data_IF_396840622287
#
_entry.id   IF_396840622287
#
_cell.length_a   1.000
_cell.length_b   1.000
_cell.length_c   1.000
_cell.angle_alpha   90.00
_cell.angle_beta   90.00
_cell.angle_gamma   90.00
#
_symmetry.space_group_name_H-M   'P 1'
#
loop_
_entity.id
_entity.type
_entity.pdbx_description
1 polymer ?
#
# COMPACT_ATOMS: atom_id res chain seq x y z
N UNK A 1 -17.88 2.03 -2.07
CA UNK A 1 -17.88 2.61 -0.99
C UNK A 1 -18.82 3.47 -0.42
N UNK A 2 -18.67 3.69 0.90
CA UNK A 2 -19.60 3.96 1.86
C UNK A 2 -20.26 5.63 1.68
N UNK A 3 -19.30 6.72 0.71
CA UNK A 3 -20.21 7.42 0.03
C UNK A 3 -19.95 7.64 -0.80
N UNK A 4 -21.16 7.94 -1.55
CA UNK A 4 -21.70 8.16 -2.74
C UNK A 4 -21.40 9.19 -3.99
N UNK A 5 -21.19 10.08 -3.53
CA UNK A 5 -20.42 10.96 -3.97
C UNK A 5 -18.66 10.83 -4.40
N UNK A 6 -18.36 9.51 -3.56
CA UNK A 6 -16.70 9.46 -4.07
C UNK A 6 -17.17 8.60 -5.21
N UNK A 7 -17.92 7.59 -5.80
CA UNK A 7 -18.05 6.25 -6.27
C UNK A 7 -18.39 7.53 -8.21
N UNK A 8 -18.22 9.19 -7.87
CA UNK A 8 -18.26 9.65 -9.22
C UNK A 8 -17.41 10.81 -9.19
N UNK A 9 -16.23 10.62 -10.06
CA UNK A 9 -15.13 11.60 -10.34
C UNK A 9 -15.60 13.42 -10.35
N UNK A 10 -15.27 13.92 -9.63
CA UNK A 10 -15.88 15.15 -9.35
C UNK A 10 -15.99 16.54 -10.32
N UNK A 11 -14.73 16.23 -11.11
CA UNK A 11 -14.77 17.30 -12.44
C UNK A 11 -15.36 16.57 -13.89
N UNK A 12 -15.55 16.99 -14.73
CA UNK A 12 -16.34 16.77 -15.56
C UNK A 12 -15.16 15.42 -17.05
N UNK A 13 -14.34 16.69 -16.66
CA UNK A 13 -13.34 15.58 -17.68
C UNK A 13 -12.69 14.51 -17.40
N UNK A 14 -12.42 14.00 -15.86
CA UNK A 14 -12.24 13.43 -15.12
C UNK A 14 -13.52 12.23 -15.47
N UNK A 15 -14.88 12.60 -15.10
CA UNK A 15 -15.68 11.91 -15.63
C UNK A 15 -15.96 11.22 -16.95
N UNK A 16 -15.22 11.31 -18.33
CA UNK A 16 -14.84 11.17 -19.58
C UNK A 16 -13.84 10.08 -19.36
N UNK A 17 -12.87 10.65 -18.48
CA UNK A 17 -11.41 9.18 -18.27
C UNK A 17 -11.93 8.21 -17.87
N UNK A 18 -12.80 8.36 -16.55
CA UNK A 18 -13.36 7.17 -15.69
C UNK A 18 -14.46 6.24 -17.04
N UNK A 19 -15.01 7.08 -17.73
CA UNK A 19 -15.76 6.24 -18.38
C UNK A 19 -14.92 5.21 -19.58
N UNK A 20 -13.58 6.40 -20.34
CA UNK A 20 -13.15 5.56 -21.09
C UNK A 20 -12.09 4.14 -20.88
N UNK A 21 -11.60 4.63 -19.72
CA UNK A 21 -11.24 3.79 -18.86
C UNK A 21 -11.70 2.51 -18.26
N UNK A 22 -12.76 2.64 -18.12
CA UNK A 22 -13.45 1.83 -17.66
C UNK A 22 -14.56 0.82 -19.17
N UNK A 23 -14.87 1.59 -20.54
CA UNK A 23 -15.13 0.77 -21.99
C UNK A 23 -13.63 0.28 -22.37
N UNK A 24 -12.55 0.07 -21.71
CA UNK A 24 -10.89 -0.29 -22.36
C UNK A 24 -11.31 -1.39 -20.82
N UNK A 25 -11.69 -1.87 -19.97
CA UNK A 25 -11.66 -3.14 -18.69
C UNK A 25 -10.93 -2.60 -18.26
N UNK A 26 -10.58 -1.42 -18.16
CA UNK A 26 -9.36 -0.70 -16.81
C UNK A 26 -10.45 -0.08 -15.54
N UNK A 27 -10.93 -0.54 -14.49
CA UNK A 27 -11.47 0.39 -13.27
C UNK A 27 -10.71 0.72 -12.51
N UNK A 28 -10.98 2.10 -12.05
CA UNK A 28 -9.96 2.54 -11.10
C UNK A 28 -10.36 1.97 -9.66
N UNK A 29 -9.62 1.85 -9.13
CA UNK A 29 -9.63 1.49 -7.81
C UNK A 29 -10.11 2.59 -7.22
N UNK A 30 -10.63 2.35 -5.40
CA UNK A 30 -10.99 3.22 -4.99
C UNK A 30 -10.41 4.49 -4.22
N UNK A 31 -9.19 3.69 -3.91
CA UNK A 31 -7.79 4.78 -3.54
C UNK A 31 -7.82 5.81 -4.86
N UNK A 32 -7.92 5.43 -6.26
CA UNK A 32 -7.67 6.04 -7.36
C UNK A 32 -9.18 7.38 -7.41
N UNK A 33 -10.21 7.24 -7.00
CA UNK A 33 -11.41 7.71 -6.97
C UNK A 33 -10.91 8.36 -6.15
N UNK A 34 -11.01 8.10 -4.71
CA UNK A 34 -10.40 9.29 -3.98
C UNK A 34 -9.32 10.40 -4.39
N UNK A 35 -8.26 9.77 -4.74
CA UNK A 35 -7.40 10.83 -5.70
C UNK A 35 -7.91 12.05 -6.52
N UNK A 36 -9.13 11.46 -7.32
CA UNK A 36 -9.41 12.29 -8.59
C UNK A 36 -10.24 12.88 -7.60
N UNK A 37 -10.98 12.47 -7.00
CA UNK A 37 -11.86 13.46 -5.60
C UNK A 37 -11.25 14.76 -5.03
N UNK A 38 -10.20 14.42 -4.27
CA UNK A 38 -9.52 15.24 -3.22
C UNK A 38 -8.10 15.40 -4.33
N UNK A 39 -7.52 15.81 -5.20
CA UNK A 39 -6.40 15.75 -5.92
C UNK A 39 -5.34 16.87 -5.28
N UNK A 40 -5.64 17.66 -4.06
CA UNK A 40 -5.11 18.14 -3.54
C UNK A 40 -4.30 17.73 -1.84
N UNK A 41 -5.25 16.33 -1.64
CA UNK A 41 -4.71 15.85 -0.44
C UNK A 41 -4.41 14.16 -0.82
N UNK A 42 -5.43 13.79 -1.58
CA UNK A 42 -5.18 12.20 -1.97
C UNK A 42 -3.87 12.30 -3.56
N UNK A 43 -4.21 13.25 -4.09
CA UNK A 43 -3.81 12.78 -5.71
C UNK A 43 -2.00 13.15 -5.34
N UNK A 44 -1.51 14.25 -5.43
CA UNK A 44 -0.01 14.66 -5.57
C UNK A 44 0.56 14.58 -4.65
N UNK A 45 0.10 14.94 -3.30
CA UNK A 45 1.03 14.22 -1.77
C UNK A 45 0.91 12.97 -1.13
N UNK A 46 -0.17 12.33 -1.26
CA UNK A 46 -0.54 11.15 -0.49
C UNK A 46 0.14 10.16 -1.99
N UNK A 47 -0.06 9.73 -3.56
CA UNK A 47 0.30 8.97 -3.96
C UNK A 47 1.88 9.50 -4.52
N UNK A 48 1.86 10.65 -4.15
CA UNK A 48 3.97 11.14 -4.50
C UNK A 48 4.34 10.27 -3.26
N UNK A 49 3.94 10.21 -1.95
CA UNK A 49 4.62 9.94 -0.78
C UNK A 49 4.82 8.31 -0.91
N UNK A 50 3.47 7.85 -1.71
CA UNK A 50 3.27 6.59 -1.61
C UNK A 50 4.43 5.98 -2.37
N UNK A 51 4.81 6.50 -3.87
CA UNK A 51 5.47 6.46 -4.42
C UNK A 51 7.07 6.15 -3.87
N UNK A 52 7.52 7.73 -3.30
CA UNK A 52 8.81 7.44 -2.90
C UNK A 52 9.17 7.15 -1.95
N UNK A 53 8.27 6.17 -0.84
CA UNK A 53 8.38 4.84 -0.22
C UNK A 53 8.50 3.64 -0.60
N UNK A 54 7.07 3.17 -1.78
CA UNK A 54 7.44 2.13 -1.93
C UNK A 54 7.74 1.67 -3.26
N UNK A 55 8.46 2.59 -3.95
CA UNK A 55 9.27 2.73 -5.32
C UNK A 55 10.74 3.23 -5.35
N UNK A 56 10.74 4.23 -4.19
CA UNK A 56 11.93 4.93 -4.44
C UNK A 56 13.36 4.16 -3.95
N UNK A 57 14.12 4.72 -3.98
CA UNK A 57 15.91 4.31 -3.36
C UNK A 57 15.63 3.52 -1.95
N UNK A 58 15.97 2.69 -1.97
CA UNK A 58 15.78 2.08 -0.65
C UNK A 58 16.95 0.96 -0.09
N UNK A 59 16.69 0.32 1.13
CA UNK A 59 17.85 -0.98 1.57
C UNK A 59 16.87 -2.18 1.07
N UNK A 60 15.75 -2.01 1.08
CA UNK A 60 14.69 -3.11 0.89
C UNK A 60 14.11 -2.91 -0.18
N UNK A 61 13.94 -4.32 -1.61
CA UNK A 61 13.56 -4.32 -2.37
C UNK A 61 11.78 -3.90 -2.57
N UNK A 62 11.63 -4.03 -3.83
CA UNK A 62 9.88 -3.33 -3.95
C UNK A 62 9.28 -4.52 -3.25
N UNK A 63 9.40 -5.72 -3.27
CA UNK A 63 8.87 -7.04 -3.12
C UNK A 63 8.66 -6.71 -0.85
N UNK A 64 9.65 -6.40 -0.16
CA UNK A 64 9.84 -6.34 1.23
C UNK A 64 8.67 -5.24 1.61
N UNK A 65 9.21 -4.08 0.81
CA UNK A 65 8.20 -3.06 1.32
C UNK A 65 6.65 -2.83 1.06
N UNK A 66 6.03 -3.95 0.02
CA UNK A 66 4.98 -4.04 -0.10
C UNK A 66 5.00 -5.12 1.06
N UNK A 67 5.35 -5.94 1.17
CA UNK A 67 5.05 -7.06 2.33
C UNK A 67 5.11 -6.37 3.50
N UNK A 68 5.94 -5.35 4.25
CA UNK A 68 5.64 -4.43 5.25
C UNK A 68 4.04 -3.61 4.95
N UNK A 69 3.83 -3.02 4.42
CA UNK A 69 2.46 -2.78 3.75
C UNK A 69 1.38 -4.20 4.22
N UNK A 70 1.59 -5.11 3.30
CA UNK A 70 0.61 -6.32 3.95
C UNK A 70 0.54 -6.34 5.52
N UNK A 71 1.16 -6.82 5.90
CA UNK A 71 1.62 -7.03 7.38
C UNK A 71 1.03 -5.95 8.05
N UNK A 72 1.59 -4.62 8.23
CA UNK A 72 0.50 -3.30 8.55
C UNK A 72 -1.07 -3.51 8.30
N UNK A 73 -1.46 -3.79 7.09
CA UNK A 73 -2.85 -3.66 6.61
C UNK A 73 -3.57 -5.03 7.07
N UNK A 74 -2.89 -6.31 7.21
CA UNK A 74 -3.24 -7.36 8.32
C UNK A 74 -3.78 -6.60 9.54
N UNK A 75 -2.48 -6.28 10.17
CA UNK A 75 -2.35 -6.26 11.60
C UNK A 75 -3.61 -5.34 11.73
N UNK A 76 -4.07 -4.15 10.78
CA UNK A 76 -5.04 -2.94 11.12
C UNK A 76 -6.59 -4.10 10.30
N UNK A 77 -6.31 -4.84 10.12
CA UNK A 77 -7.74 -5.82 9.47
C UNK A 77 -8.39 -4.94 8.03
N UNK A 78 -7.07 -4.74 7.44
CA UNK A 78 -8.03 -3.88 6.27
C UNK A 78 -7.50 -4.60 5.41
N UNK A 79 -8.97 -5.53 4.87
CA UNK A 79 -8.60 -6.41 3.50
C UNK A 79 -8.84 -5.79 2.40
N UNK A 80 -8.89 -4.39 1.99
CA UNK A 80 -8.79 -4.40 1.12
C UNK A 80 -7.09 -3.75 0.66
N UNK A 81 -6.54 -3.68 1.70
CA UNK A 81 -4.81 -3.32 1.64
C UNK A 81 -4.18 -4.69 1.23
N UNK A 82 -4.75 -5.27 2.38
CA UNK A 82 -4.04 -6.48 2.64
C UNK A 82 -4.34 -7.26 0.93
N UNK A 83 -5.15 -7.36 0.62
CA UNK A 83 -5.30 -7.69 -0.71
C UNK A 83 -4.35 -7.40 -2.03
N UNK A 84 -4.37 -5.58 -2.33
CA UNK A 84 -3.39 -5.34 -2.90
C UNK A 84 -2.52 -5.75 -2.68
N UNK A 85 -1.77 -5.37 -1.68
CA UNK A 85 0.01 -5.03 -1.42
C UNK A 85 0.27 -6.66 -1.16
N UNK A 86 -0.43 -7.13 -0.58
CA UNK A 86 0.07 -8.75 -0.59
C UNK A 86 0.24 -9.77 -1.94
N UNK A 87 -0.92 -9.63 -2.70
CA UNK A 87 -0.48 -9.54 -4.08
C UNK A 87 0.61 -9.42 -4.80
N UNK A 88 1.19 -7.84 -4.65
CA UNK A 88 2.77 -7.28 -5.36
C UNK A 88 3.65 -7.21 -4.35
N UNK A 89 3.69 -8.18 -3.38
CA UNK A 89 4.54 -8.59 -2.29
C UNK A 89 5.17 -10.07 -2.78
N UNK A 90 3.92 -10.87 -3.13
CA UNK A 90 3.97 -12.57 -3.40
C UNK A 90 4.61 -12.36 -4.61
N UNK A 91 4.33 -12.04 -5.45
CA UNK A 91 4.85 -12.00 -6.89
C UNK A 91 6.06 -11.23 -7.29
N UNK A 92 6.02 -10.35 -6.38
CA UNK A 92 7.66 -9.32 -6.14
C UNK A 92 8.73 -10.39 -5.68
N UNK A 93 8.35 -11.03 -4.74
CA UNK A 93 8.87 -12.21 -4.00
C UNK A 93 9.41 -12.96 -4.82
N UNK A 94 8.79 -13.12 -5.46
CA UNK A 94 8.76 -14.33 -6.40
C UNK A 94 8.06 -15.99 -5.28
N UNK A 95 6.74 -15.84 -5.08
CA UNK A 95 5.74 -16.35 -3.97
C UNK A 95 4.55 -16.20 -4.67
N UNK A 96 3.92 -17.47 -4.59
CA UNK A 96 2.74 -17.87 -5.02
C UNK A 96 1.28 -17.04 -4.10
N UNK A 97 1.78 -17.14 -2.65
CA UNK A 97 0.86 -16.06 -1.85
C UNK A 97 1.89 -15.55 -0.53
N UNK A 98 1.09 -14.77 0.62
CA UNK A 98 2.00 -14.22 1.81
C UNK A 98 2.09 -15.50 2.68
N UNK A 99 1.78 -16.41 2.64
CA UNK A 99 2.19 -17.94 3.11
C UNK A 99 4.07 -17.93 2.91
N UNK A 100 4.56 -17.75 1.68
CA UNK A 100 6.27 -17.60 1.54
C UNK A 100 6.91 -16.59 2.37
N UNK A 101 6.42 -16.10 3.19
CA UNK A 101 6.82 -14.94 4.24
C UNK A 101 8.19 -15.74 4.98
N UNK A 102 7.98 -16.65 5.39
CA UNK A 102 8.77 -17.43 6.59
C UNK A 102 10.00 -17.97 5.46
N UNK A 103 9.66 -17.91 4.21
CA UNK A 103 10.92 -18.23 3.13
C UNK A 103 12.23 -17.04 2.96
N UNK A 104 11.79 -15.60 3.47
CA UNK A 104 12.63 -14.42 3.43
C UNK A 104 13.69 -14.16 4.18
N UNK A 105 14.76 -13.76 3.86
CA UNK A 105 15.58 -13.29 4.94
C UNK A 105 15.71 -12.73 6.04
N UNK A 106 16.20 -13.33 7.07
CA UNK A 106 16.24 -12.81 8.69
C UNK A 106 15.92 -11.74 8.96
N UNK A 107 16.50 -10.48 8.22
CA UNK A 107 16.38 -8.80 8.00
C UNK A 107 14.69 -8.37 7.92
N UNK A 108 14.10 -8.92 6.99
CA UNK A 108 13.11 -8.93 6.35
C UNK A 108 11.90 -9.18 7.15
N UNK A 109 12.19 -10.34 7.64
CA UNK A 109 11.38 -10.93 8.47
C UNK A 109 10.93 -10.66 9.54
N UNK A 110 12.79 -9.74 10.28
CA UNK A 110 13.06 -9.03 11.60
C UNK A 110 11.32 -7.64 11.53
N UNK A 111 12.31 -6.58 10.18
CA UNK A 111 11.58 -5.79 10.03
C UNK A 111 10.02 -6.37 9.66
N UNK A 112 9.50 -6.80 9.42
CA UNK A 112 7.78 -7.61 9.10
C UNK A 112 7.49 -7.26 10.54
N UNK A 113 8.33 -8.30 11.42
CA UNK A 113 7.24 -8.57 12.72
C UNK A 113 7.64 -6.86 13.94
N UNK A 114 8.68 -6.24 13.79
CA UNK A 114 9.23 -4.99 14.27
C UNK A 114 7.44 -3.82 13.76
N UNK A 115 6.98 -3.92 12.26
CA UNK A 115 6.08 -3.22 12.50
C UNK A 115 4.78 -3.97 12.34
N UNK A 116 4.98 -4.89 12.69
CA UNK A 116 3.16 -5.72 12.69
C UNK A 116 3.14 -5.20 14.61
N UNK A 117 4.36 -5.85 15.17
CA UNK A 117 3.99 -5.38 16.47
C UNK A 117 3.85 -3.99 16.95
N UNK A 118 4.54 -2.74 16.22
CA UNK A 118 3.99 -1.31 16.32
C UNK A 118 2.48 -1.13 15.73
N UNK A 119 2.06 -1.66 14.78
CA UNK A 119 0.50 -1.92 14.64
C UNK A 119 -0.15 -1.78 15.40
N UNK A 120 0.09 -3.41 15.90
CA UNK A 120 -0.65 -3.61 17.45
C UNK A 120 -0.88 -3.31 18.88
N UNK A 121 0.57 -2.71 18.83
CA UNK A 121 0.52 -2.30 20.17
C UNK A 121 1.79 -1.20 20.51
N UNK A 122 1.65 0.07 20.05
CA UNK A 122 2.73 1.32 19.87
C UNK A 122 3.59 0.97 20.57
N UNK A 123 2.57 0.52 22.26
CA UNK A 123 3.40 0.69 23.41
C UNK A 123 3.94 0.00 24.14
N UNK A 124 3.81 -1.16 23.45
CA UNK A 124 4.80 -2.43 23.23
C UNK A 124 6.07 -2.36 23.48
N UNK A 125 5.98 -1.68 22.30
CA UNK A 125 7.31 -1.47 21.54
C UNK A 125 8.48 -0.77 22.61
N UNK A 126 9.84 -1.33 22.02
CA UNK A 126 10.74 -1.34 23.40
C UNK A 126 12.37 -0.86 22.62
N UNK A 127 13.50 -0.19 23.13
CA UNK A 127 14.74 -0.41 22.93
C UNK A 127 15.32 -2.16 22.60
N UNK A 128 14.80 -3.23 23.37
CA UNK A 128 14.55 -4.42 23.11
C UNK A 128 14.66 -4.90 21.64
N UNK A 129 13.13 -4.51 21.29
CA UNK A 129 12.50 -4.77 20.25
C UNK A 129 13.87 -4.42 18.78
N UNK A 130 14.59 -3.15 18.68
CA UNK A 130 15.13 -2.16 18.00
C UNK A 130 16.69 -3.38 17.76
N UNK A 131 16.84 -3.73 19.33
CA UNK A 131 18.31 -4.62 19.35
C UNK A 131 17.99 -6.04 18.88
N UNK A 132 16.78 -6.73 18.66
CA UNK A 132 16.58 -7.97 18.41
C UNK A 132 16.56 -8.08 16.65
N UNK A 133 15.70 -6.69 16.29
CA UNK A 133 15.88 -6.44 14.73
C UNK A 133 17.37 -6.26 14.28
N UNK A 134 18.00 -5.36 15.01
CA UNK A 134 19.99 -5.70 14.36
C UNK A 134 20.12 -6.51 14.82
N UNK A 135 19.90 -7.95 15.58
CA UNK A 135 20.11 -9.40 15.83
C UNK A 135 20.43 -9.70 14.49
N UNK A 136 19.30 -9.86 13.50
CA UNK A 136 18.71 -10.34 12.69
C UNK A 136 19.09 -9.73 11.59
N UNK A 137 20.24 -8.84 11.41
CA UNK A 137 20.70 -7.75 10.29
C UNK A 137 20.19 -6.60 9.86
N UNK A 138 19.29 -6.21 10.46
CA UNK A 138 18.55 -4.86 10.17
C UNK A 138 19.14 -3.46 10.90
N UNK A 139 20.00 -2.72 10.01
CA UNK A 139 19.88 -1.74 10.11
C UNK A 139 19.29 -0.44 10.22
N UNK A 140 19.68 0.59 10.72
CA UNK A 140 19.22 1.50 11.36
C UNK A 140 17.98 2.19 10.73
N UNK A 141 18.78 2.77 9.34
CA UNK A 141 18.24 3.41 8.51
C UNK A 141 17.24 2.84 7.70
N UNK A 142 17.49 0.94 7.16
CA UNK A 142 16.43 0.47 7.01
C UNK A 142 15.66 -0.04 7.85
N UNK A 143 15.49 -0.33 8.85
CA UNK A 143 14.14 -0.28 10.39
C UNK A 143 13.78 1.38 9.96
N UNK A 144 13.84 2.44 10.33
CA UNK A 144 13.66 3.29 10.00
C UNK A 144 12.53 3.41 8.59
N UNK A 145 13.03 3.16 7.46
CA UNK A 145 12.27 3.13 5.99
C UNK A 145 11.06 2.00 6.39
N UNK A 146 11.07 1.05 6.96
CA UNK A 146 9.94 -0.07 7.43
C UNK A 146 8.98 0.81 8.24
N UNK A 147 9.65 1.58 9.13
CA UNK A 147 8.31 1.98 10.28
C UNK A 147 7.71 3.40 9.17
N UNK A 148 8.18 3.85 8.81
CA UNK A 148 7.74 5.18 7.59
C UNK A 148 6.75 4.27 6.68
N UNK A 149 6.89 3.38 6.31
CA UNK A 149 5.82 2.70 5.57
C UNK A 149 4.92 2.22 6.36
N UNK A 150 5.29 1.89 7.54
CA UNK A 150 3.67 1.05 8.82
C UNK A 150 3.34 2.52 8.87
N UNK A 151 3.91 3.84 9.19
CA UNK A 151 3.52 5.10 8.97
C UNK A 151 2.12 5.70 8.12
N UNK A 152 2.75 5.48 6.86
CA UNK A 152 1.83 5.04 5.74
C UNK A 152 0.49 4.38 6.16
N UNK A 153 0.69 2.82 5.82
CA UNK A 153 -0.59 2.26 6.05
C UNK A 153 -1.26 1.95 6.89
N UNK A 154 -0.76 2.65 8.44
CA UNK A 154 -1.37 2.69 9.50
C UNK A 154 -2.56 3.90 8.95
N UNK A 155 -1.83 4.37 8.40
CA UNK A 155 -3.07 6.13 8.07
C UNK A 155 -3.63 5.85 7.04
N UNK A 156 -3.27 4.94 6.00
CA UNK A 156 -4.65 4.51 4.54
C UNK A 156 -5.85 3.43 5.36
N UNK A 157 -4.97 2.54 6.25
CA UNK A 157 -6.03 1.92 5.97
C UNK A 157 -6.83 2.33 6.88
N UNK A 158 -7.13 2.62 7.54
CA UNK A 158 -7.80 3.59 8.53
C UNK A 158 -9.17 3.96 7.30
N UNK A 159 -8.26 5.15 6.44
CA UNK A 159 -9.10 5.93 5.56
C UNK A 159 -10.20 4.69 4.56
N UNK A 160 -8.82 3.60 4.38
CA UNK A 160 -10.02 2.80 3.53
C UNK A 160 -11.21 2.24 4.07
N UNK A 161 -10.97 1.77 5.16
CA UNK A 161 -12.00 1.22 6.28
C UNK A 161 -13.16 2.06 6.66
N UNK A 162 -12.84 2.98 6.52
CA UNK A 162 -14.19 4.32 7.09
C UNK A 162 -14.72 4.76 5.97
N UNK A 163 -13.94 5.06 4.58
CA UNK A 163 -14.50 5.01 3.03
C UNK A 163 -15.34 3.53 2.54
N UNK A 164 -15.02 2.34 3.65
CA UNK A 164 -15.39 1.44 2.68
C UNK A 164 -14.80 1.03 1.31
N UNK A 165 -13.54 1.16 0.93
CA UNK A 165 -13.00 0.74 -0.06
C UNK A 165 -13.05 -0.88 -0.44
N UNK A 166 -13.09 -1.51 -1.29
CA UNK A 166 -13.80 -2.77 -1.80
C UNK A 166 -12.97 -2.93 -3.37
N UNK A 167 -12.57 -4.19 -3.24
CA UNK A 167 -12.31 -4.78 -4.73
C UNK A 167 -13.55 -5.53 -5.37
N UNK A 168 -14.12 -5.01 -6.04
CA UNK A 168 -15.32 -5.51 -7.16
C UNK A 168 -15.24 -7.17 -7.15
N UNK A 169 -14.12 -7.54 -7.81
CA UNK A 169 -14.09 -9.03 -8.04
C UNK A 169 -12.27 -9.34 -7.89
N UNK A 170 -12.04 -10.58 -7.52
CA UNK A 170 -10.34 -10.86 -7.51
C UNK A 170 -9.57 -10.31 -8.87
N UNK A 171 -10.22 -10.26 -10.03
CA UNK A 171 -10.00 -9.85 -11.29
C UNK A 171 -9.23 -8.82 -11.24
N UNK A 172 -10.24 -7.77 -10.37
CA UNK A 172 -9.88 -6.04 -10.24
C UNK A 172 -8.82 -6.08 -9.53
N UNK A 173 -8.79 -6.70 -8.53
CA UNK A 173 -7.71 -6.90 -7.65
C UNK A 173 -6.08 -6.88 -8.07
N UNK A 174 -6.26 -8.03 -8.85
CA UNK A 174 -5.04 -8.93 -9.38
C UNK A 174 -4.80 -7.57 -10.78
N UNK A 175 -5.79 -6.95 -11.45
CA UNK A 175 -5.31 -5.96 -12.22
C UNK A 175 -4.46 -4.75 -11.76
N UNK A 176 -5.44 -4.52 -10.42
CA UNK A 176 -4.89 -3.11 -9.75
C UNK A 176 -3.41 -3.46 -8.74
N UNK A 177 -3.17 -4.55 -8.61
CA UNK A 177 -1.89 -5.02 -7.67
C UNK A 177 -0.79 -4.99 -8.75
N UNK A 178 -1.15 -5.55 -10.48
CA UNK A 178 -0.61 -5.75 -11.42
C UNK A 178 -0.13 -3.99 -11.92
N UNK A 179 -1.15 -3.47 -12.24
CA UNK A 179 -0.75 -1.82 -12.62
C UNK A 179 0.29 -1.02 -11.57
N UNK A 180 -0.22 -1.63 -10.53
CA UNK A 180 0.61 -0.94 -9.24
C UNK A 180 2.45 -1.66 -9.44
N UNK A 181 2.53 -2.76 -9.66
CA UNK A 181 3.74 -3.23 -9.72
C UNK A 181 4.26 -2.69 -10.86
N UNK A 182 3.91 -2.92 -12.25
CA UNK A 182 4.75 -2.01 -13.22
C UNK A 182 4.61 -0.61 -13.09
N UNK A 183 4.05 0.56 -12.69
CA UNK A 183 3.48 1.34 -13.02
C UNK A 183 3.73 2.28 -11.33
N UNK A 184 4.03 1.89 -10.25
CA UNK A 184 4.02 2.65 -9.18
C UNK A 184 2.82 3.28 -9.08
N UNK A 185 2.84 4.14 -8.05
CA UNK A 185 1.39 4.82 -7.33
C UNK A 185 1.47 6.42 -8.28
N UNK A 186 2.11 6.98 -9.79
CA UNK A 186 2.24 7.83 -10.17
C UNK A 186 0.76 7.75 -10.73
N UNK A 187 -0.17 8.97 -10.71
CA UNK A 187 -1.01 9.38 -11.31
C UNK A 187 -0.76 10.45 -12.07
N UNK A 188 -1.05 10.60 -13.42
CA UNK A 188 -0.41 11.43 -14.65
C UNK A 188 -0.75 13.02 -13.93
N UNK A 189 -0.41 14.01 -14.05
CA UNK A 189 -0.61 15.02 -13.21
C UNK A 189 -1.90 16.15 -13.73
N UNK A 190 -1.78 15.59 -15.36
CA UNK A 190 -3.47 16.18 -16.36
C UNK A 190 -4.31 15.94 -15.78
N UNK A 191 -4.39 14.30 -15.11
CA UNK A 191 -5.34 13.59 -14.44
C UNK A 191 -6.19 14.14 -12.79
N UNK A 192 -5.20 15.22 -12.28
CA UNK A 192 -5.03 15.62 -10.86
C UNK A 192 -5.52 17.31 -10.99
N UNK A 193 -5.65 17.45 -12.61
CA UNK A 193 -5.70 19.08 -12.78
C UNK A 193 -7.39 19.40 -12.69
#
# INVERSE_FOLDING_TARGET
>A
MRLPSYEVAARRGQRVLVRLTRALGAELDDVGKSALRRPELFGKPFLGFAHSLLRGPSAWSVGERELFAAVVSRANSCQFCVGTHGEIAAKALGHDSLAGLDEERSSARAAAAFVEALTRDPDSVSAADVERARADGVEDDALAEAVYVAFMFNTINRVADALGFEHRSDRDRRRGAEALRHLGYHIPAFLLR
#
